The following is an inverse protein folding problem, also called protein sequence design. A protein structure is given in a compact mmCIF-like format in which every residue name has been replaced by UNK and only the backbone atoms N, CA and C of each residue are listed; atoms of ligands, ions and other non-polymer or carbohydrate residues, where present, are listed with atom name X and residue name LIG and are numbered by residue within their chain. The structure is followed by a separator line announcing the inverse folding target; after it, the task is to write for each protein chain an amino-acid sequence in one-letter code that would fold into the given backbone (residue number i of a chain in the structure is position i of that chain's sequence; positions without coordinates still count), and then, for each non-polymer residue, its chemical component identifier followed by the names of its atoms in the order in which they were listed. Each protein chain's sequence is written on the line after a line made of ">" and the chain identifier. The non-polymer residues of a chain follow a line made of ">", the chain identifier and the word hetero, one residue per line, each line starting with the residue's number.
data_IF_705517061879
#
_entry.id   IF_705517061879
#
_cell.length_a   1.000
_cell.length_b   1.000
_cell.length_c   1.000
_cell.angle_alpha   90.00
_cell.angle_beta   90.00
_cell.angle_gamma   90.00
#
_symmetry.space_group_name_H-M   'P 1'
#
loop_
_entity.id
_entity.type
_entity.pdbx_description
1 polymer ?
#
# COMPACT_ATOMS: atom_id res chain seq x y z
N UNK A 1 -7.88 -45.83 1.17
CA UNK A 1 -6.69 -44.41 1.73
C UNK A 1 -6.22 -43.45 0.84
N UNK A 2 -7.98 -42.65 0.17
CA UNK A 2 -7.70 -41.63 -1.21
C UNK A 2 -8.85 -40.22 -0.60
N UNK A 3 -9.21 -40.07 0.30
CA UNK A 3 -10.04 -39.09 0.44
C UNK A 3 -9.60 -37.76 1.21
N UNK A 4 -8.43 -37.44 1.91
CA UNK A 4 -7.75 -36.42 2.55
C UNK A 4 -6.97 -35.67 1.41
N UNK A 5 -6.54 -36.13 0.33
CA UNK A 5 -5.85 -34.97 -0.81
C UNK A 5 -6.57 -33.92 -1.50
N UNK A 6 -8.02 -34.23 -1.73
CA UNK A 6 -8.48 -33.19 -2.34
C UNK A 6 -8.89 -32.09 -2.01
N UNK A 7 -9.17 -32.20 -0.75
CA UNK A 7 -9.16 -30.65 0.30
C UNK A 7 -7.97 -29.56 -0.10
N UNK A 8 -6.72 -30.48 -0.10
CA UNK A 8 -5.47 -30.15 -0.02
C UNK A 8 -5.06 -29.35 -1.12
N UNK A 9 -5.42 -30.13 -2.05
CA UNK A 9 -5.20 -29.58 -3.55
C UNK A 9 -6.09 -28.55 -3.83
N UNK A 10 -7.24 -28.13 -3.55
CA UNK A 10 -8.06 -26.87 -3.60
C UNK A 10 -7.75 -26.13 -3.20
N UNK A 11 -6.79 -26.04 -1.93
CA UNK A 11 -6.29 -24.94 -0.98
C UNK A 11 -5.38 -24.17 -1.17
N UNK A 12 -4.37 -25.20 -2.34
CA UNK A 12 -3.32 -24.66 -3.00
C UNK A 12 -3.40 -23.87 -4.38
N UNK A 13 -4.51 -24.22 -4.95
CA UNK A 13 -4.92 -23.94 -6.12
C UNK A 13 -5.49 -22.36 -5.75
N UNK A 14 -6.12 -22.07 -5.03
CA UNK A 14 -6.53 -20.87 -4.15
C UNK A 14 -5.61 -19.77 -3.51
N UNK A 15 -4.47 -20.16 -2.93
CA UNK A 15 -3.52 -19.77 -2.72
C UNK A 15 -2.93 -18.85 -3.77
N UNK A 16 -2.36 -19.63 -4.37
CA UNK A 16 -1.90 -19.50 -6.10
C UNK A 16 -2.68 -18.46 -6.84
N UNK A 17 -3.94 -18.72 -7.09
CA UNK A 17 -4.83 -17.94 -7.60
C UNK A 17 -4.74 -16.48 -6.92
N UNK A 18 -4.90 -16.70 -5.52
CA UNK A 18 -5.21 -15.61 -4.83
C UNK A 18 -3.33 -14.31 -4.93
N UNK A 19 -2.47 -15.28 -4.50
CA UNK A 19 -1.21 -14.29 -4.77
C UNK A 19 -0.89 -14.20 -6.41
N UNK A 20 -1.11 -14.75 -7.51
CA UNK A 20 -1.32 -14.30 -8.66
C UNK A 20 -2.04 -12.91 -8.83
N UNK A 21 -3.24 -12.79 -8.30
CA UNK A 21 -4.30 -11.81 -8.20
C UNK A 21 -3.63 -10.31 -7.36
N UNK A 22 -2.66 -10.67 -6.44
CA UNK A 22 -2.32 -9.56 -5.11
C UNK A 22 -0.38 -9.34 -6.21
N UNK A 23 -0.22 -10.22 -6.71
CA UNK A 23 0.88 -9.26 -8.29
C UNK A 23 0.43 -8.44 -8.96
N UNK A 24 -0.52 -8.85 -9.57
CA UNK A 24 -1.36 -8.48 -10.92
C UNK A 24 -1.66 -7.04 -10.40
N UNK A 25 -2.72 -7.02 -9.25
CA UNK A 25 -2.59 -5.59 -8.47
C UNK A 25 -2.02 -4.74 -8.31
N UNK A 26 -1.16 -5.37 -7.38
CA UNK A 26 0.57 -4.56 -7.14
C UNK A 26 1.04 -3.57 -8.00
N UNK A 27 1.22 -4.94 -9.36
CA UNK A 27 2.01 -4.10 -10.82
C UNK A 27 0.98 -3.18 -10.71
N UNK A 28 -0.12 -3.00 -11.03
CA UNK A 28 -0.94 -2.42 -11.99
C UNK A 28 -1.04 -1.07 -10.87
N UNK A 29 -1.00 -1.07 -9.33
CA UNK A 29 -1.03 -0.55 -8.41
C UNK A 29 0.59 0.94 -8.95
N UNK A 30 1.54 0.56 -9.05
CA UNK A 30 2.66 0.56 -9.41
C UNK A 30 2.32 1.62 -10.34
N UNK A 31 2.38 1.14 -11.51
CA UNK A 31 2.25 1.36 -12.85
C UNK A 31 1.19 2.52 -12.99
N UNK A 32 0.15 2.73 -12.55
CA UNK A 32 -0.99 3.53 -12.65
C UNK A 32 -0.64 4.61 -11.36
N UNK A 33 0.29 4.53 -10.41
CA UNK A 33 0.27 5.20 -9.20
C UNK A 33 -1.01 5.31 -8.39
N UNK A 34 -1.32 4.48 -8.01
CA UNK A 34 -2.79 4.10 -7.95
C UNK A 34 -2.37 3.49 -6.62
N UNK A 35 -2.79 4.18 -5.51
CA UNK A 35 -3.10 4.25 -4.06
C UNK A 35 -3.73 5.15 -2.88
N UNK A 36 -4.34 5.52 -1.86
CA UNK A 36 -5.18 5.62 -1.03
C UNK A 36 -4.40 6.90 -0.68
N UNK A 37 -5.25 8.11 -0.97
CA UNK A 37 -4.82 9.46 -0.97
C UNK A 37 -4.23 9.96 -2.24
N UNK A 38 -3.03 9.08 -3.25
CA UNK A 38 -3.16 9.24 -4.48
C UNK A 38 -2.43 10.60 -5.09
N UNK A 39 -1.63 11.00 -4.95
CA UNK A 39 -0.96 12.19 -4.80
C UNK A 39 -0.24 11.73 -6.19
N UNK A 40 0.07 12.52 -7.32
CA UNK A 40 0.90 13.02 -8.73
C UNK A 40 1.58 14.47 -8.94
N UNK A 41 2.72 14.08 -9.46
CA UNK A 41 3.61 14.67 -8.83
C UNK A 41 3.92 15.54 -10.83
N UNK A 42 3.76 16.47 -11.25
CA UNK A 42 4.18 16.48 -12.62
C UNK A 42 5.33 18.16 -12.75
N UNK A 43 6.47 18.05 -13.48
CA UNK A 43 7.56 18.58 -12.93
C UNK A 43 7.90 19.06 -14.55
N UNK A 44 7.57 20.64 -14.59
CA UNK A 44 8.24 21.19 -16.13
C UNK A 44 9.80 21.83 -15.14
N UNK A 45 10.04 22.97 -16.27
CA UNK A 45 11.63 23.35 -16.06
C UNK A 45 12.06 24.65 -15.37
N UNK A 46 10.40 25.29 -14.53
CA UNK A 46 9.82 26.32 -13.85
C UNK A 46 9.08 25.99 -12.90
N UNK A 47 8.68 24.78 -12.77
CA UNK A 47 7.17 24.98 -11.74
C UNK A 47 7.08 23.44 -11.93
N UNK A 48 6.47 22.63 -10.21
CA UNK A 48 6.34 21.67 -9.73
C UNK A 48 4.29 21.88 -9.57
N UNK A 49 4.00 21.00 -9.73
CA UNK A 49 2.84 20.23 -9.90
C UNK A 49 2.25 19.99 -8.95
N UNK A 50 1.84 19.21 -7.76
CA UNK A 50 1.38 18.06 -6.90
C UNK A 50 -0.43 18.41 -7.37
N UNK A 51 -0.53 16.92 -7.72
CA UNK A 51 -2.12 16.95 -7.90
C UNK A 51 -2.48 15.78 -6.70
N UNK A 52 -3.58 16.23 -6.18
CA UNK A 52 -3.91 15.12 -5.13
C UNK A 52 -4.99 14.87 -5.94
N UNK A 53 -5.52 12.68 -5.89
CA UNK A 53 -6.67 12.30 -6.95
C UNK A 53 -7.35 11.89 -5.73
N UNK A 54 -8.09 12.81 -5.22
CA UNK A 54 -9.35 12.38 -4.31
C UNK A 54 -10.74 11.80 -5.29
N UNK A 55 -11.26 10.98 -4.53
CA UNK A 55 -12.39 10.41 -5.29
C UNK A 55 -13.62 11.58 -6.18
N UNK A 56 -13.98 12.22 -5.34
CA UNK A 56 -14.88 13.44 -5.70
C UNK A 56 -13.73 14.91 -6.08
N UNK A 57 -12.65 15.26 -5.92
CA UNK A 57 -12.25 16.57 -6.26
C UNK A 57 -10.42 16.28 -6.42
N UNK A 58 -10.14 17.07 -7.91
CA UNK A 58 -8.70 16.99 -8.19
C UNK A 58 -8.12 18.58 -7.55
N UNK A 59 -7.46 18.78 -6.26
CA UNK A 59 -6.87 19.86 -6.00
C UNK A 59 -5.31 19.71 -6.46
N UNK A 60 -5.32 21.01 -7.05
CA UNK A 60 -3.80 21.01 -7.88
C UNK A 60 -2.99 22.44 -7.20
N UNK A 61 -1.75 22.11 -6.50
CA UNK A 61 -0.88 22.96 -5.81
C UNK A 61 0.42 22.88 -7.22
N UNK A 62 1.02 24.14 -7.11
CA UNK A 62 1.83 24.99 -7.69
C UNK A 62 2.79 25.64 -6.97
N UNK A 63 4.04 25.35 -7.26
CA UNK A 63 5.59 26.20 -6.96
C UNK A 63 6.04 26.24 -8.17
N UNK A 64 6.86 27.21 -8.13
CA UNK A 64 7.67 27.71 -8.61
C UNK A 64 9.02 27.18 -7.55
N UNK A 65 10.17 26.24 -8.89
CA UNK A 65 11.27 26.00 -8.52
C UNK A 65 12.50 27.19 -8.43
N UNK A 66 12.36 27.46 -6.91
CA UNK A 66 13.38 28.61 -6.37
C UNK A 66 13.91 27.75 -5.28
N UNK A 67 15.40 28.32 -4.65
CA UNK A 67 16.30 27.61 -3.62
C UNK A 67 15.21 27.33 -2.52
N UNK A 68 14.68 28.42 -1.70
CA UNK A 68 13.17 28.56 -0.51
C UNK A 68 12.75 27.28 -0.95
N UNK A 69 12.21 26.88 -2.04
CA UNK A 69 10.96 25.88 -2.46
C UNK A 69 11.46 24.64 -2.98
N UNK A 70 13.11 24.52 -2.90
CA UNK A 70 13.65 23.10 -3.57
C UNK A 70 13.28 21.93 -2.45
N UNK A 71 13.57 22.52 -1.04
CA UNK A 71 13.66 21.69 0.09
C UNK A 71 12.25 20.62 -0.03
N UNK A 72 11.02 21.93 0.39
CA UNK A 72 9.73 21.34 0.04
C UNK A 72 9.23 20.66 -0.90
N UNK A 73 9.80 21.10 -2.52
CA UNK A 73 9.62 19.95 -3.57
C UNK A 73 10.13 18.46 -3.60
N UNK A 74 11.39 18.48 -2.70
CA UNK A 74 11.95 17.25 -2.60
C UNK A 74 11.42 16.32 -1.39
N UNK A 75 10.59 17.25 -0.17
CA UNK A 75 10.59 16.30 0.97
C UNK A 75 9.06 15.77 0.38
N UNK A 76 7.66 16.26 -0.81
CA UNK A 76 6.48 16.04 -0.93
C UNK A 76 6.45 14.35 -2.09
N UNK A 77 7.65 14.91 -3.12
CA UNK A 77 8.51 13.92 -4.12
C UNK A 77 8.79 12.59 -2.90
N UNK A 78 9.59 12.67 -1.81
CA UNK A 78 9.95 11.44 -1.43
C UNK A 78 8.74 11.50 -0.56
N UNK A 79 7.84 11.98 -0.01
CA UNK A 79 6.83 11.19 0.71
C UNK A 79 5.93 10.62 0.00
N UNK A 80 5.74 11.39 -0.79
CA UNK A 80 4.69 10.92 -2.36
C UNK A 80 5.58 9.02 -2.67
N UNK A 81 6.46 9.01 -2.85
CA UNK A 81 7.34 8.11 -3.38
C UNK A 81 7.31 6.78 -1.91
N UNK A 82 7.37 7.46 -1.28
CA UNK A 82 7.20 6.22 0.56
C UNK A 82 5.86 6.16 0.68
N UNK A 83 4.89 7.08 0.51
CA UNK A 83 3.22 6.41 0.21
C UNK A 83 3.21 5.12 -0.81
N UNK A 84 3.61 5.40 -1.97
CA UNK A 84 3.49 4.42 -3.04
C UNK A 84 4.05 2.80 -2.42
N UNK A 85 5.19 3.30 -2.02
CA UNK A 85 6.36 1.91 -1.15
C UNK A 85 5.90 1.29 -0.47
N UNK A 86 4.84 2.05 0.56
CA UNK A 86 4.40 1.39 1.69
C UNK A 86 2.92 0.58 1.59
N UNK A 87 2.37 1.18 0.47
CA UNK A 87 0.90 1.17 -0.19
C UNK A 87 1.41 -0.55 -1.00
N UNK A 88 2.44 -0.74 -1.31
CA UNK A 88 3.06 -2.08 -2.47
C UNK A 88 3.18 -2.98 -1.19
N UNK A 89 3.92 -2.68 -0.22
CA UNK A 89 4.34 -3.52 1.27
C UNK A 89 3.17 -4.08 1.94
N UNK A 90 1.83 -3.60 2.18
CA UNK A 90 1.00 -3.25 2.22
C UNK A 90 0.19 -4.62 1.55
N UNK A 91 -0.06 -4.36 -0.14
CA UNK A 91 -0.61 -5.51 -0.65
C UNK A 91 0.02 -6.75 -0.87
N UNK A 92 1.39 -6.80 -0.71
CA UNK A 92 2.47 -7.76 -0.88
C UNK A 92 2.23 -8.46 0.55
N UNK A 93 2.48 -7.97 1.71
CA UNK A 93 2.73 -8.40 3.26
C UNK A 93 1.11 -8.84 3.82
N UNK A 94 0.32 -7.85 3.62
CA UNK A 94 -0.92 -7.84 3.80
C UNK A 94 -2.19 -9.40 3.24
N UNK A 95 -1.62 -9.50 1.97
CA UNK A 95 -2.27 -10.30 1.27
C UNK A 95 -1.25 -11.53 1.52
N UNK A 96 -0.41 -11.57 1.98
CA UNK A 96 0.83 -12.65 2.18
C UNK A 96 0.10 -13.50 3.18
N UNK A 97 0.29 -12.81 4.52
CA UNK A 97 -0.43 -12.91 6.18
C UNK A 97 -1.59 -13.13 5.98
N UNK A 98 -2.92 -13.07 5.13
CA UNK A 98 -4.05 -13.47 4.82
C UNK A 98 -4.22 -14.61 4.39
N UNK A 99 -3.43 -14.96 3.07
CA UNK A 99 -3.59 -16.20 2.56
C UNK A 99 -3.22 -17.05 3.72
N UNK A 100 -1.99 -16.71 4.36
CA UNK A 100 -1.33 -18.06 5.38
C UNK A 100 -2.13 -18.01 6.60
N UNK A 101 -3.45 -17.36 6.95
CA UNK A 101 -4.04 -17.30 8.19
C UNK A 101 -5.42 -18.29 7.50
N UNK A 102 -5.47 -18.28 6.16
CA UNK A 102 -6.79 -19.26 5.72
C UNK A 102 -5.99 -20.73 5.54
N UNK A 103 -5.08 -20.87 5.10
CA UNK A 103 -3.98 -22.17 4.86
C UNK A 103 -4.10 -22.34 6.72
N UNK A 104 -3.41 -21.69 7.23
CA UNK A 104 -3.54 -22.42 8.78
C UNK A 104 -5.06 -22.57 9.56
N UNK A 105 -6.08 -21.79 9.30
CA UNK A 105 -7.49 -22.40 9.18
C UNK A 105 -7.87 -23.59 8.93
N UNK A 106 -7.31 -23.69 7.41
CA UNK A 106 -7.74 -24.92 6.47
C UNK A 106 -6.93 -26.01 6.99
N UNK A 107 -5.97 -25.84 7.36
CA UNK A 107 -4.84 -27.09 8.54
C UNK A 107 -5.19 -27.32 9.39
N UNK A 108 -6.05 -26.58 10.58
CA UNK A 108 -6.51 -26.47 11.86
C UNK A 108 -5.03 -26.18 12.54
N UNK A 109 -4.01 -25.53 12.74
CA UNK A 109 -3.06 -25.15 13.01
C UNK A 109 -3.33 -23.91 13.97
N UNK A 110 -3.89 -24.08 15.53
CA UNK A 110 -4.41 -23.48 15.53
C UNK A 110 -3.24 -22.37 16.77
N UNK A 111 -2.06 -22.66 16.76
CA UNK A 111 -0.75 -22.03 17.19
C UNK A 111 -0.57 -21.18 16.30
N UNK A 112 -0.17 -21.45 15.23
CA UNK A 112 0.37 -20.68 13.92
C UNK A 112 -0.88 -19.42 13.45
N UNK A 113 -2.38 -19.91 13.67
CA UNK A 113 -3.38 -18.98 13.65
C UNK A 113 -3.68 -18.11 14.48
N UNK A 114 -3.42 -18.22 15.78
CA UNK A 114 -3.36 -17.13 16.87
C UNK A 114 -2.05 -16.29 16.75
N UNK A 115 -1.00 -16.76 16.40
CA UNK A 115 0.68 -16.01 16.85
C UNK A 115 -0.14 -15.19 15.34
N UNK A 116 -0.34 -15.49 14.20
CA UNK A 116 -0.60 -14.51 13.02
C UNK A 116 -2.04 -13.75 13.03
N UNK A 117 -2.65 -14.04 13.44
CA UNK A 117 -4.11 -13.16 13.84
C UNK A 117 -3.13 -11.97 15.25
N UNK A 118 -2.45 -12.11 16.13
CA UNK A 118 -1.87 -11.07 16.96
C UNK A 118 -1.22 -10.50 16.29
N UNK A 119 -0.31 -10.66 15.46
CA UNK A 119 0.72 -10.08 14.35
C UNK A 119 -0.42 -9.07 13.99
N UNK A 120 -1.41 -9.35 12.94
CA UNK A 120 -2.07 -8.56 12.04
C UNK A 120 -2.57 -7.90 13.29
N UNK A 121 -3.66 -7.75 13.79
CA UNK A 121 -3.74 -6.92 15.10
C UNK A 121 -3.04 -5.28 15.79
N UNK A 122 -1.58 -6.00 15.76
CA UNK A 122 -0.74 -4.94 16.12
C UNK A 122 -0.15 -4.44 15.22
N UNK A 123 0.34 -4.71 13.89
CA UNK A 123 0.84 -4.01 12.25
C UNK A 123 -0.04 -3.63 12.16
N UNK A 124 -1.17 -3.95 11.85
CA UNK A 124 -2.07 -3.36 11.03
C UNK A 124 -2.33 -1.68 11.28
N UNK A 125 -2.86 -1.43 12.91
CA UNK A 125 -2.97 -0.07 13.11
C UNK A 125 -1.33 0.46 13.28
N UNK A 126 -0.20 0.18 13.46
CA UNK A 126 0.81 0.72 13.05
C UNK A 126 1.13 1.16 11.75
N UNK A 127 0.73 0.61 11.06
CA UNK A 127 0.90 0.72 9.34
C UNK A 127 -0.06 1.49 9.29
N UNK A 128 -1.40 1.85 8.90
CA UNK A 128 -2.25 2.85 9.13
C UNK A 128 -1.66 4.27 9.70
N UNK A 129 -1.53 4.25 11.19
CA UNK A 129 -1.19 4.84 11.92
C UNK A 129 0.57 5.96 10.79
N UNK A 130 1.17 5.22 10.86
CA UNK A 130 2.60 5.61 9.93
C UNK A 130 1.83 6.69 8.84
N UNK A 131 0.98 5.63 7.57
CA UNK A 131 0.41 6.34 6.74
C UNK A 131 -0.05 7.25 6.92
N UNK A 132 -1.28 7.40 7.54
CA UNK A 132 -2.19 8.91 7.86
C UNK A 132 -0.57 9.66 8.31
N UNK A 133 -0.28 9.65 9.32
CA UNK A 133 1.20 10.42 9.44
C UNK A 133 2.11 10.72 8.16
N UNK A 134 2.30 10.22 7.52
CA UNK A 134 2.65 10.89 6.07
C UNK A 134 1.77 11.41 5.20
N UNK A 135 0.70 11.02 5.09
CA UNK A 135 -0.41 12.06 4.37
C UNK A 135 -0.54 12.94 4.94
N UNK A 136 -0.81 13.55 6.14
CA UNK A 136 -0.77 14.73 7.19
C UNK A 136 0.71 15.51 6.49
N UNK A 137 1.62 14.78 7.19
CA UNK A 137 2.83 15.44 6.89
C UNK A 137 2.67 16.54 5.10
N UNK A 138 2.48 15.42 4.12
CA UNK A 138 2.38 16.12 2.79
C UNK A 138 1.38 17.27 2.48
N UNK A 139 0.09 17.26 3.37
CA UNK A 139 -1.44 18.51 3.40
C UNK A 139 -0.50 19.62 4.31
N UNK A 140 0.38 19.25 5.37
CA UNK A 140 1.14 20.43 5.85
C UNK A 140 2.19 21.23 4.89
N UNK A 141 3.05 20.72 4.17
CA UNK A 141 3.82 21.25 3.37
C UNK A 141 3.21 21.66 1.82
N UNK A 142 1.62 21.47 1.50
CA UNK A 142 1.30 21.86 0.67
C UNK A 142 -0.12 23.04 1.15
N UNK A 143 -0.08 23.72 2.42
CA UNK A 143 -0.53 24.55 2.74
C UNK A 143 0.78 25.75 3.65
N UNK A 144 1.70 25.50 3.10
CA UNK A 144 3.45 26.46 3.53
C UNK A 144 3.15 27.38 1.94
#
# INVERSE_FOLDING_TARGET
>A
MLEENIPRKKLGLFSIFMALFCLITGILAYSFNIYPGGYSIKENSEEVTVIKKNFSKKEKYTFEISEENQIIIFLIKNDVKQLLTMWLVIIFSGSSLLINLVNQLHLKDKNAFYITSILLIILLPLVIYVYIGKLDHIEQLLEI
#
